data_IF_850669476371
#
_entry.id   IF_850669476371
#
_cell.length_a   1.000
_cell.length_b   1.000
_cell.length_c   1.000
_cell.angle_alpha   90.00
_cell.angle_beta   90.00
_cell.angle_gamma   90.00
#
_symmetry.space_group_name_H-M   'P 1'
#
loop_
_entity.id
_entity.type
_entity.pdbx_description
1 polymer ?
#
# COMPACT_ATOMS: atom_id res chain seq x y z
N UNK A 1 -14.60 -38.17 -2.18
CA UNK A 1 -13.14 -37.30 -2.57
C UNK A 1 -12.24 -39.03 -2.55
N UNK A 2 -11.37 -38.38 -3.77
CA UNK A 2 -10.15 -39.80 -3.74
C UNK A 2 -9.59 -40.55 -2.71
N UNK A 3 -9.63 -41.52 -2.54
CA UNK A 3 -9.20 -42.46 -1.80
C UNK A 3 -7.44 -41.95 -1.48
N UNK A 4 -7.07 -41.32 -2.02
CA UNK A 4 -5.45 -41.08 -2.04
C UNK A 4 -5.05 -39.84 -1.48
N UNK A 5 -6.44 -38.69 -2.03
CA UNK A 5 -6.06 -37.54 -0.95
C UNK A 5 -6.94 -37.65 0.51
N UNK A 6 -7.62 -38.95 0.53
CA UNK A 6 -8.17 -38.96 2.24
C UNK A 6 -7.20 -39.55 3.24
N UNK A 7 -5.83 -39.85 2.55
CA UNK A 7 -5.31 -40.70 3.68
C UNK A 7 -3.82 -39.70 3.49
N UNK A 8 -4.10 -38.52 2.97
CA UNK A 8 -3.02 -37.40 2.98
C UNK A 8 -3.85 -36.37 3.75
N UNK A 9 -4.96 -36.43 3.81
CA UNK A 9 -5.38 -35.24 4.74
C UNK A 9 -4.79 -34.94 6.27
N UNK A 10 -4.10 -35.92 6.96
CA UNK A 10 -3.91 -35.59 8.07
C UNK A 10 -2.45 -34.41 8.47
N UNK A 11 -1.56 -34.76 6.86
CA UNK A 11 -0.40 -34.36 6.58
C UNK A 11 -1.11 -32.70 5.90
N UNK A 12 -1.40 -32.81 5.54
CA UNK A 12 -2.30 -31.74 4.24
C UNK A 12 -2.79 -30.77 5.69
N UNK A 13 -3.51 -31.20 6.11
CA UNK A 13 -4.26 -30.14 7.77
C UNK A 13 -3.18 -29.88 8.29
N UNK A 14 -2.01 -30.25 8.85
CA UNK A 14 -0.91 -29.49 9.42
C UNK A 14 -0.28 -28.85 8.67
N UNK A 15 -0.36 -29.23 7.20
CA UNK A 15 0.82 -27.97 6.27
C UNK A 15 0.09 -26.62 6.89
N UNK A 16 -1.32 -27.09 6.49
CA UNK A 16 -2.44 -25.56 6.50
C UNK A 16 -2.26 -25.16 8.16
N UNK A 17 -2.36 -25.91 8.91
CA UNK A 17 -1.95 -25.31 10.29
C UNK A 17 -1.09 -25.02 10.33
N UNK A 18 0.39 -25.17 10.17
CA UNK A 18 1.33 -24.54 10.48
C UNK A 18 1.45 -23.17 9.54
N UNK A 19 1.27 -23.31 8.37
CA UNK A 19 1.15 -21.38 7.57
C UNK A 19 -0.12 -20.63 8.06
N UNK A 20 -1.09 -21.23 8.50
CA UNK A 20 -2.42 -20.50 8.72
C UNK A 20 -1.66 -19.55 10.52
N UNK A 21 -1.19 -20.54 11.00
CA UNK A 21 -0.08 -20.15 12.71
C UNK A 21 0.91 -19.41 12.28
N UNK A 22 1.52 -19.08 10.95
CA UNK A 22 2.91 -18.19 11.11
C UNK A 22 2.80 -17.26 9.71
N UNK A 23 1.26 -16.44 9.89
CA UNK A 23 1.18 -15.37 8.57
C UNK A 23 2.25 -14.67 8.81
N UNK A 24 2.89 -14.03 7.60
CA UNK A 24 3.59 -12.92 7.37
C UNK A 24 3.14 -11.82 6.11
N UNK A 25 3.36 -10.73 6.45
CA UNK A 25 2.73 -9.71 5.38
C UNK A 25 3.41 -9.58 4.24
N UNK A 26 3.02 -8.93 3.24
CA UNK A 26 3.70 -8.86 2.15
C UNK A 26 5.09 -8.09 1.68
N UNK A 27 6.50 -8.99 1.35
CA UNK A 27 7.43 -8.84 1.50
C UNK A 27 8.42 -8.99 2.37
N UNK A 28 7.64 -9.88 3.43
CA UNK A 28 8.07 -10.28 5.07
C UNK A 28 8.24 -11.39 4.85
N UNK A 29 7.56 -12.49 4.18
CA UNK A 29 7.55 -13.92 4.25
C UNK A 29 8.73 -14.53 4.50
N UNK A 30 9.56 -14.25 5.18
CA UNK A 30 10.82 -15.07 4.90
C UNK A 30 10.73 -16.40 6.11
N UNK A 31 9.64 -16.50 6.77
CA UNK A 31 9.44 -17.78 7.20
C UNK A 31 8.98 -18.39 6.70
N UNK A 32 7.63 -18.31 6.10
CA UNK A 32 7.31 -19.05 5.12
C UNK A 32 7.30 -19.66 3.70
N UNK A 33 8.81 -18.11 3.39
CA UNK A 33 9.70 -19.07 2.26
C UNK A 33 10.34 -20.34 2.30
N UNK A 34 10.99 -19.99 3.87
CA UNK A 34 12.10 -21.29 4.11
C UNK A 34 11.41 -22.02 4.49
N UNK A 35 9.87 -22.62 5.02
CA UNK A 35 9.30 -23.75 5.15
C UNK A 35 8.98 -24.08 3.94
N UNK A 36 8.33 -23.51 3.13
CA UNK A 36 8.13 -23.92 1.59
C UNK A 36 9.41 -24.24 0.99
N UNK A 37 10.38 -23.58 0.76
CA UNK A 37 11.42 -24.52 0.15
C UNK A 37 12.21 -25.77 0.89
N UNK A 38 12.01 -25.57 2.40
CA UNK A 38 12.28 -26.92 3.05
C UNK A 38 11.58 -28.03 2.98
N UNK A 39 10.32 -27.96 2.51
CA UNK A 39 9.21 -28.38 2.01
C UNK A 39 9.60 -29.76 0.11
N UNK A 40 9.88 -28.28 -0.77
CA UNK A 40 10.48 -28.61 -1.66
C UNK A 40 11.06 -29.56 -1.79
N UNK A 41 12.68 -29.34 -1.12
CA UNK A 41 13.81 -29.92 -1.35
C UNK A 41 13.74 -31.32 -0.35
N UNK A 42 13.01 -31.33 0.26
CA UNK A 42 12.80 -32.56 1.28
C UNK A 42 12.07 -33.30 -0.12
N UNK A 43 11.10 -32.98 -0.27
CA UNK A 43 10.44 -33.61 -1.43
C UNK A 43 11.45 -33.60 -2.70
N UNK A 44 12.37 -33.40 -3.52
CA UNK A 44 13.41 -33.71 -4.31
C UNK A 44 13.27 -32.78 -5.39
N UNK A 45 12.74 -31.71 -5.26
CA UNK A 45 12.32 -30.51 -6.12
C UNK A 45 13.91 -29.54 -6.00
N UNK A 46 14.24 -29.07 -7.08
CA UNK A 46 14.63 -28.41 -7.61
C UNK A 46 14.43 -26.79 -6.81
N UNK A 47 14.62 -26.30 -5.69
CA UNK A 47 14.33 -25.12 -4.96
C UNK A 47 15.18 -24.02 -5.52
N UNK A 48 14.83 -23.02 -5.89
CA UNK A 48 15.35 -21.68 -6.15
C UNK A 48 14.73 -20.79 -5.53
N UNK A 49 15.29 -20.05 -4.54
CA UNK A 49 14.96 -18.89 -3.55
C UNK A 49 15.88 -17.52 -4.19
N UNK A 50 15.49 -16.15 -3.82
CA UNK A 50 16.14 -15.16 -4.40
C UNK A 50 16.44 -14.09 -3.14
N UNK A 51 17.82 -13.93 -3.69
CA UNK A 51 18.05 -12.95 -2.58
C UNK A 51 16.92 -11.43 -2.31
N UNK A 52 16.55 -11.05 -3.91
CA UNK A 52 15.66 -9.80 -3.42
C UNK A 52 14.47 -9.90 -3.30
N UNK A 53 13.42 -11.15 -3.12
CA UNK A 53 12.58 -11.10 -3.11
C UNK A 53 12.31 -12.46 -1.87
N UNK A 54 11.04 -12.68 -1.27
CA UNK A 54 10.55 -13.75 -0.91
C UNK A 54 9.93 -15.03 -1.26
N UNK A 55 9.99 -14.76 -3.08
CA UNK A 55 9.81 -15.89 -4.16
C UNK A 55 10.24 -17.28 -3.78
N UNK A 56 9.60 -18.11 -3.79
CA UNK A 56 10.23 -19.94 -4.33
C UNK A 56 9.42 -20.65 -5.06
N UNK A 57 10.32 -20.82 -5.50
CA UNK A 57 9.97 -21.69 -7.13
C UNK A 57 10.91 -23.02 -6.55
N UNK A 58 10.15 -24.24 -7.12
CA UNK A 58 10.41 -25.55 -7.09
C UNK A 58 10.00 -26.31 -8.75
N UNK A 59 11.19 -26.92 -8.90
CA UNK A 59 10.94 -28.01 -10.17
C UNK A 59 11.15 -29.53 -9.90
N UNK A 60 10.33 -30.26 -10.44
CA UNK A 60 10.84 -31.74 -10.80
C UNK A 60 10.78 -32.15 -11.99
N UNK A 61 11.58 -33.03 -12.57
CA UNK A 61 11.92 -33.23 -14.52
C UNK A 61 12.37 -32.90 -15.16
N UNK A 62 12.02 -32.79 -16.33
CA UNK A 62 13.19 -32.42 -16.98
C UNK A 62 12.57 -32.34 -18.79
N UNK A 63 12.72 -31.26 -19.45
CA UNK A 63 11.93 -30.89 -20.88
C UNK A 63 10.50 -30.76 -20.73
N UNK A 64 9.91 -30.71 -21.75
CA UNK A 64 8.69 -30.34 -21.90
C UNK A 64 7.62 -31.22 -22.22
N UNK A 65 6.07 -30.77 -21.96
CA UNK A 65 6.01 -29.64 -21.37
C UNK A 65 6.36 -28.84 -19.92
N UNK A 66 6.18 -27.79 -20.04
CA UNK A 66 6.27 -27.25 -18.74
C UNK A 66 4.82 -26.84 -18.17
N UNK A 67 4.83 -27.39 -17.52
CA UNK A 67 3.31 -26.75 -16.48
C UNK A 67 3.30 -26.36 -15.15
N UNK A 68 3.25 -25.40 -14.67
CA UNK A 68 3.33 -24.50 -13.49
C UNK A 68 1.91 -24.54 -12.73
N UNK A 69 2.00 -24.60 -11.46
CA UNK A 69 1.35 -24.32 -10.25
C UNK A 69 1.32 -22.86 -9.74
N UNK A 70 1.19 -21.89 -9.70
CA UNK A 70 1.10 -21.13 -8.70
C UNK A 70 0.41 -20.78 -7.54
N UNK A 71 0.58 -20.55 -6.26
CA UNK A 71 0.02 -20.01 -5.22
C UNK A 71 0.24 -19.02 -4.79
N UNK A 72 -0.27 -17.89 -4.15
CA UNK A 72 0.62 -16.95 -3.83
C UNK A 72 0.56 -17.17 -1.87
N UNK A 73 1.80 -16.20 -0.99
CA UNK A 73 1.82 -16.44 0.14
C UNK A 73 1.33 -15.59 1.57
N UNK A 74 1.14 -14.13 0.92
CA UNK A 74 1.54 -13.73 1.96
C UNK A 74 0.24 -13.34 2.58
N UNK A 75 -0.01 -12.46 4.29
CA UNK A 75 -1.12 -12.19 4.49
C UNK A 75 -1.19 -11.42 4.68
N UNK A 76 -2.28 -10.50 5.23
CA UNK A 76 -2.93 -9.29 5.52
C UNK A 76 -2.79 -8.61 6.42
N UNK A 77 -2.08 -7.90 7.10
CA UNK A 77 -2.32 -6.80 8.21
C UNK A 77 -3.48 -6.01 8.54
N UNK A 78 -4.00 -6.79 9.66
CA UNK A 78 -5.70 -6.26 9.57
C UNK A 78 -5.83 -6.46 11.25
N UNK A 79 -7.09 -6.03 11.67
CA UNK A 79 -7.28 -5.88 12.99
C UNK A 79 -8.19 -7.50 13.53
N UNK A 80 -7.44 -8.43 14.18
CA UNK A 80 -8.49 -9.54 14.43
C UNK A 80 -8.76 -9.66 15.76
N UNK A 81 -10.06 -9.58 16.32
CA UNK A 81 -10.88 -9.89 17.74
C UNK A 81 -9.92 -8.62 18.87
N UNK A 82 -9.90 -7.03 18.46
CA UNK A 82 -9.57 -6.09 18.62
C UNK A 82 -7.98 -5.91 18.58
N UNK A 83 -7.40 -6.85 17.83
CA UNK A 83 -5.34 -7.17 18.05
C UNK A 83 -5.26 -6.57 16.57
N UNK A 84 -4.54 -5.71 16.20
CA UNK A 84 -3.65 -5.35 14.51
C UNK A 84 -2.29 -6.56 15.28
N UNK A 85 -2.45 -7.92 13.37
CA UNK A 85 -1.91 -8.98 13.84
C UNK A 85 -1.91 -9.10 12.02
N UNK A 86 -0.95 -9.74 11.47
CA UNK A 86 -0.67 -10.22 10.24
C UNK A 86 -2.12 -11.36 10.65
N UNK A 87 -2.53 -11.98 9.39
CA UNK A 87 -3.83 -12.82 9.39
C UNK A 87 -3.91 -12.96 8.06
N UNK A 88 -4.10 -15.14 7.21
CA UNK A 88 -4.63 -14.90 5.81
C UNK A 88 -5.90 -15.16 5.82
N UNK A 89 -6.51 -13.73 5.64
CA UNK A 89 -8.05 -13.66 5.76
C UNK A 89 -8.66 -13.48 4.61
N UNK A 90 -6.98 -13.81 3.27
CA UNK A 90 -7.75 -14.00 1.81
C UNK A 90 -7.56 -15.58 1.61
N UNK A 91 -6.99 -16.57 2.55
CA UNK A 91 -6.66 -17.56 2.33
C UNK A 91 -5.59 -18.24 1.49
N UNK A 92 -4.33 -17.66 1.45
CA UNK A 92 -3.20 -17.80 1.22
C UNK A 92 -2.41 -19.07 1.52
N UNK A 93 -2.80 -19.38 2.73
CA UNK A 93 -1.93 -20.53 3.57
C UNK A 93 -2.88 -21.34 2.99
N UNK A 94 -4.20 -22.07 2.40
CA UNK A 94 -4.67 -22.70 1.62
C UNK A 94 -4.54 -22.89 1.03
N UNK A 95 -4.10 -21.93 -0.35
CA UNK A 95 -3.37 -21.62 -1.85
C UNK A 95 -2.29 -22.99 -2.00
N UNK A 96 -1.46 -22.07 -0.99
CA UNK A 96 -0.12 -22.89 -0.61
C UNK A 96 -0.34 -24.47 -0.19
N UNK A 97 -1.09 -24.62 0.70
CA UNK A 97 -1.60 -26.13 1.42
C UNK A 97 -1.90 -26.61 -0.20
N UNK A 98 -2.46 -26.32 -0.72
CA UNK A 98 -3.31 -27.29 -1.74
C UNK A 98 -2.27 -27.58 -2.98
N UNK A 99 -1.57 -26.50 -3.48
CA UNK A 99 0.05 -26.93 -4.28
C UNK A 99 0.98 -28.10 -3.80
N UNK A 100 1.12 -27.66 -2.47
CA UNK A 100 1.87 -28.40 -1.80
C UNK A 100 1.18 -30.05 -1.83
N UNK A 101 -0.06 -30.09 -1.32
CA UNK A 101 -0.72 -31.21 -0.98
C UNK A 101 -0.77 -32.17 -2.70
N UNK A 102 -0.72 -31.29 -3.64
CA UNK A 102 -0.47 -31.36 -5.00
C UNK A 102 0.36 -32.42 -5.17
N UNK A 103 1.74 -31.81 -4.23
CA UNK A 103 3.36 -32.34 -4.60
C UNK A 103 3.00 -34.02 -3.83
N UNK A 104 2.26 -33.70 -2.36
CA UNK A 104 2.35 -34.81 -1.96
C UNK A 104 1.58 -36.13 -2.86
N UNK A 105 0.74 -35.84 -3.26
CA UNK A 105 -0.41 -36.57 -3.86
C UNK A 105 0.47 -37.45 -5.19
N UNK A 106 1.23 -37.04 -5.77
CA UNK A 106 2.07 -37.26 -7.08
C UNK A 106 3.04 -37.98 -6.82
N UNK A 107 3.69 -37.75 -5.56
CA UNK A 107 4.74 -38.94 -4.92
C UNK A 107 3.63 -39.92 -4.57
N UNK A 108 3.18 -40.01 -3.60
CA UNK A 108 1.95 -40.78 -3.04
C UNK A 108 1.58 -42.22 -4.16
N UNK A 109 1.13 -41.52 -5.48
CA UNK A 109 0.96 -42.17 -6.52
C UNK A 109 2.14 -42.42 -7.08
N UNK A 110 3.34 -42.37 -7.15
CA UNK A 110 4.16 -42.43 -7.80
C UNK A 110 4.02 -42.16 -9.35
N UNK A 111 3.18 -41.19 -9.34
CA UNK A 111 3.26 -40.46 -10.97
C UNK A 111 4.16 -39.13 -10.75
N UNK A 112 4.82 -38.96 -11.96
CA UNK A 112 5.38 -37.85 -12.73
C UNK A 112 5.07 -37.73 -13.96
N UNK A 113 4.21 -36.57 -14.31
CA UNK A 113 4.05 -36.32 -15.56
C UNK A 113 5.49 -35.49 -16.47
N UNK A 114 5.28 -36.22 -17.61
CA UNK A 114 6.52 -36.04 -18.40
C UNK A 114 6.46 -34.68 -18.53
N UNK A 115 8.22 -33.93 -18.61
CA UNK A 115 7.87 -32.85 -18.90
C UNK A 115 8.78 -32.52 -17.85
N UNK A 116 8.67 -31.14 -17.64
CA UNK A 116 8.65 -29.78 -16.04
C UNK A 116 7.69 -29.93 -15.62
N UNK A 117 7.71 -30.12 -14.04
CA UNK A 117 6.85 -29.70 -13.44
C UNK A 117 7.13 -28.83 -12.06
N UNK A 118 6.68 -27.51 -12.35
CA UNK A 118 6.71 -26.17 -12.05
C UNK A 118 5.65 -25.55 -11.02
N UNK A 119 6.24 -25.33 -9.71
CA UNK A 119 5.58 -25.25 -8.41
C UNK A 119 6.09 -23.61 -7.98
N UNK A 120 5.36 -22.49 -7.97
CA UNK A 120 5.09 -21.26 -7.93
C UNK A 120 4.90 -20.93 -6.63
N UNK A 121 5.53 -20.32 -5.91
CA UNK A 121 5.08 -19.74 -4.34
C UNK A 121 5.50 -18.25 -4.87
N UNK A 122 4.05 -17.38 -4.93
CA UNK A 122 4.53 -15.69 -5.44
C UNK A 122 4.37 -15.31 -3.69
N UNK A 123 5.37 -14.17 -3.83
CA UNK A 123 4.92 -13.28 -2.50
C UNK A 123 4.19 -12.25 -2.81
N UNK A 124 4.05 -11.42 -1.88
CA UNK A 124 3.56 -10.06 -2.37
C UNK A 124 2.09 -9.65 -3.51
N UNK A 125 1.13 -10.57 -2.99
CA UNK A 125 -0.44 -10.47 -3.71
C UNK A 125 -0.94 -9.45 -3.42
N UNK A 126 -0.89 -9.14 -2.38
CA UNK A 126 -1.78 -8.32 -1.55
C UNK A 126 -1.44 -6.94 -1.73
N UNK A 127 -0.55 -6.81 -2.59
CA UNK A 127 0.15 -5.36 -2.56
C UNK A 127 -0.06 -5.32 -4.28
N UNK A 128 -0.47 -6.22 -5.01
CA UNK A 128 -0.46 -6.06 -6.38
C UNK A 128 1.08 -6.15 -7.49
N UNK A 129 2.16 -6.02 -6.72
CA UNK A 129 3.46 -6.46 -7.21
C UNK A 129 4.37 -7.56 -6.76
N UNK A 130 3.75 -8.92 -6.56
CA UNK A 130 4.65 -10.15 -6.49
C UNK A 130 4.75 -10.99 -7.65
N UNK A 131 3.37 -10.44 -8.50
CA UNK A 131 3.42 -11.09 -9.64
C UNK A 131 4.37 -10.66 -10.53
N UNK A 132 4.73 -8.82 -10.63
CA UNK A 132 5.19 -8.46 -11.79
C UNK A 132 6.57 -8.86 -11.27
N UNK A 133 7.01 -9.05 -9.77
CA UNK A 133 8.48 -9.57 -9.27
C UNK A 133 8.54 -10.69 -10.07
N UNK A 134 7.97 -12.08 -9.99
CA UNK A 134 8.35 -12.83 -10.78
C UNK A 134 8.20 -13.53 -12.20
N UNK A 135 8.07 -11.92 -13.13
CA UNK A 135 8.10 -11.83 -13.88
C UNK A 135 9.06 -11.40 -14.51
N UNK A 136 9.42 -10.39 -13.65
CA UNK A 136 10.93 -9.85 -13.52
C UNK A 136 12.53 -11.57 -13.58
N UNK A 137 12.04 -12.16 -13.02
CA UNK A 137 13.20 -13.37 -12.18
C UNK A 137 12.81 -14.11 -13.22
N UNK A 138 12.19 -13.79 -14.36
CA UNK A 138 11.62 -14.81 -15.54
C UNK A 138 10.99 -16.20 -14.46
N UNK A 139 10.70 -16.56 -14.15
CA UNK A 139 9.84 -18.06 -13.44
C UNK A 139 8.57 -18.68 -14.17
N UNK A 140 8.13 -17.95 -15.16
CA UNK A 140 7.22 -18.31 -16.18
C UNK A 140 7.47 -18.13 -17.23
N UNK A 141 8.51 -17.24 -17.83
CA UNK A 141 9.16 -17.02 -19.33
C UNK A 141 9.06 -18.48 -20.41
N UNK A 142 9.58 -19.98 -19.85
CA UNK A 142 9.63 -21.17 -20.23
C UNK A 142 8.42 -22.09 -20.23
N UNK A 143 7.02 -21.63 -19.51
CA UNK A 143 6.42 -22.11 -19.03
C UNK A 143 5.02 -22.55 -20.30
N UNK A 144 4.47 -23.56 -20.76
CA UNK A 144 3.61 -23.71 -21.45
C UNK A 144 2.16 -23.98 -20.94
N UNK A 145 2.29 -23.97 -20.12
CA UNK A 145 0.76 -23.32 -18.89
C UNK A 145 0.90 -23.51 -17.41
N UNK A 146 0.16 -22.45 -17.33
CA UNK A 146 0.37 -21.44 -15.82
C UNK A 146 -1.33 -22.10 -15.38
N UNK A 147 -0.92 -22.62 -14.21
CA UNK A 147 -2.67 -22.85 -13.14
C UNK A 147 -2.30 -22.02 -12.27
N UNK A 148 -3.74 -21.40 -11.65
CA UNK A 148 -3.58 -20.59 -10.29
C UNK A 148 -4.99 -20.87 -9.59
N UNK A 149 -5.69 -21.05 -8.29
CA UNK A 149 -6.74 -21.27 -7.70
C UNK A 149 -6.90 -20.11 -6.41
N UNK A 150 -7.88 -20.08 -6.85
CA UNK A 150 -8.31 -19.23 -5.21
C UNK A 150 -9.51 -19.53 -4.46
N UNK A 151 -9.17 -19.19 -3.61
CA UNK A 151 -10.26 -19.79 -2.44
C UNK A 151 -11.67 -19.09 -2.80
N UNK A 152 -12.88 -18.57 -3.20
CA UNK A 152 -13.75 -17.90 -2.70
C UNK A 152 -14.61 -17.81 -1.68
N UNK A 153 -15.14 -16.68 -1.28
CA UNK A 153 -16.46 -16.49 -0.53
C UNK A 153 -17.63 -16.89 -1.12
N UNK A 154 -18.64 -17.68 0.17
CA UNK A 154 -19.78 -18.53 -0.50
C UNK A 154 -20.75 -17.48 -1.57
N UNK A 155 -20.79 -16.32 -0.98
CA UNK A 155 -21.55 -15.72 -1.76
C UNK A 155 -21.42 -15.30 -3.55
N UNK A 156 -19.65 -15.80 -3.75
CA UNK A 156 -18.89 -16.12 -5.10
C UNK A 156 -19.50 -17.09 -5.62
N UNK A 157 -19.18 -18.42 -4.75
CA UNK A 157 -19.21 -19.57 -4.79
C UNK A 157 -19.50 -20.29 -4.16
N UNK A 158 -20.20 -20.95 -4.50
CA UNK A 158 -20.92 -22.30 -3.95
C UNK A 158 -19.88 -23.38 -3.64
N UNK A 159 -19.76 -23.32 -1.94
CA UNK A 159 -18.97 -24.66 -1.58
C UNK A 159 -18.91 -25.38 -2.08
N UNK A 160 -17.83 -26.27 -2.53
CA UNK A 160 -17.56 -27.70 -3.44
C UNK A 160 -17.28 -27.51 -4.58
N UNK A 161 -17.67 -26.06 -4.91
CA UNK A 161 -17.90 -26.09 -6.53
C UNK A 161 -16.32 -25.29 -6.94
N UNK A 162 -16.16 -25.24 -8.24
CA UNK A 162 -15.01 -24.48 -8.92
C UNK A 162 -15.56 -23.98 -10.08
N UNK A 163 -14.93 -23.01 -10.66
CA UNK A 163 -15.44 -21.77 -11.77
C UNK A 163 -13.76 -21.82 -12.22
N UNK A 164 -14.06 -21.91 -14.01
CA UNK A 164 -13.00 -21.86 -14.72
C UNK A 164 -12.47 -20.36 -14.85
N UNK A 165 -12.93 -19.51 -14.43
CA UNK A 165 -12.53 -17.80 -14.23
C UNK A 165 -12.83 -16.89 -13.25
N UNK A 166 -11.57 -16.71 -12.69
CA UNK A 166 -11.82 -15.39 -11.84
C UNK A 166 -12.26 -14.37 -12.24
N UNK A 167 -13.43 -13.85 -12.64
CA UNK A 167 -13.61 -12.58 -12.82
C UNK A 167 -13.56 -10.99 -12.25
N UNK A 168 -12.21 -11.01 -11.91
CA UNK A 168 -11.83 -9.77 -11.27
C UNK A 168 -12.14 -8.40 -12.28
N UNK A 169 -12.38 -7.20 -12.01
CA UNK A 169 -12.67 -6.24 -12.60
C UNK A 169 -11.31 -5.27 -12.64
N UNK A 170 -10.66 -4.53 -13.26
CA UNK A 170 -9.37 -3.58 -13.48
C UNK A 170 -9.28 -3.02 -11.75
N UNK A 171 -8.63 -2.87 -11.07
CA UNK A 171 -8.48 -1.91 -9.71
C UNK A 171 -7.60 -0.91 -10.08
N UNK A 172 -7.88 0.29 -9.18
CA UNK A 172 -6.90 1.01 -9.00
C UNK A 172 -7.16 2.45 -7.68
N UNK A 173 -6.10 2.69 -7.16
CA UNK A 173 -5.89 3.48 -5.93
C UNK A 173 -5.33 5.07 -6.32
N UNK A 174 -6.11 5.66 -5.78
CA UNK A 174 -5.23 7.22 -5.93
C UNK A 174 -5.67 7.82 -4.62
N UNK A 175 -4.38 8.37 -4.37
CA UNK A 175 -4.26 9.63 -3.03
C UNK A 175 -3.98 10.78 -3.35
N UNK A 176 -4.22 11.82 -2.89
CA UNK A 176 -3.94 13.58 -3.35
C UNK A 176 -4.40 13.99 -1.64
N UNK A 177 -3.91 15.36 -2.37
CA UNK A 177 -4.06 16.65 -1.47
C UNK A 177 -4.58 17.70 -2.19
N UNK A 178 -5.49 18.21 -1.70
CA UNK A 178 -5.86 19.78 -2.05
C UNK A 178 -5.90 20.84 -1.16
N UNK A 179 -4.84 21.91 -2.17
CA UNK A 179 -4.46 22.99 -1.20
C UNK A 179 -5.09 24.09 -1.72
N UNK A 180 -5.75 24.81 -0.62
CA UNK A 180 -6.39 25.91 -0.22
C UNK A 180 -5.30 27.06 0.46
N UNK A 181 -6.80 27.46 1.15
CA UNK A 181 -5.62 28.86 2.15
C UNK A 181 -6.28 28.98 3.45
N UNK A 182 -6.02 29.01 4.37
CA UNK A 182 -6.87 28.97 5.75
C UNK A 182 -6.88 30.56 6.29
N UNK A 183 -8.31 30.65 6.95
CA UNK A 183 -8.55 32.00 7.05
C UNK A 183 -9.18 31.53 8.48
N UNK A 184 -9.28 32.49 9.31
CA UNK A 184 -10.41 32.45 10.45
C UNK A 184 -12.20 32.25 9.63
N UNK A 185 -12.84 32.04 10.37
CA UNK A 185 -14.22 31.52 9.83
C UNK A 185 -14.92 32.81 10.06
N UNK A 186 -14.61 33.89 10.59
CA UNK A 186 -15.54 35.17 10.74
C UNK A 186 -15.04 36.23 9.16
N UNK A 187 -14.02 35.36 8.58
CA UNK A 187 -13.67 36.42 7.39
C UNK A 187 -13.73 35.28 6.35
N UNK A 188 -14.28 34.13 5.73
CA UNK A 188 -13.99 33.34 4.91
C UNK A 188 -13.88 34.09 3.55
N UNK A 189 -13.83 35.33 2.81
CA UNK A 189 -13.07 36.04 1.52
C UNK A 189 -12.13 35.88 1.83
N UNK A 190 -11.08 35.64 2.93
CA UNK A 190 -9.48 35.47 2.74
C UNK A 190 -9.12 34.64 2.88
N UNK A 191 -9.74 33.50 3.07
CA UNK A 191 -9.23 31.52 2.61
C UNK A 191 -10.25 31.11 1.79
N UNK A 192 -9.72 29.67 1.33
CA UNK A 192 -10.39 28.80 0.59
C UNK A 192 -9.97 27.69 1.15
N UNK A 193 -11.63 27.56 1.50
CA UNK A 193 -11.61 26.06 2.46
C UNK A 193 -11.55 24.96 1.48
N UNK A 194 -11.06 23.81 2.06
CA UNK A 194 -11.03 22.65 1.13
C UNK A 194 -11.77 21.84 1.21
N UNK A 195 -12.84 22.18 2.30
CA UNK A 195 -13.97 21.32 2.75
C UNK A 195 -14.59 21.39 1.59
N UNK A 196 -15.06 22.72 0.96
CA UNK A 196 -15.69 22.97 0.52
C UNK A 196 -15.75 22.21 -1.44
N UNK A 197 -14.34 22.68 -1.50
CA UNK A 197 -14.25 21.93 -2.58
C UNK A 197 -14.20 20.61 -2.74
N UNK A 198 -13.39 19.70 -1.71
CA UNK A 198 -13.79 18.78 -1.38
C UNK A 198 -14.59 17.92 -1.79
N UNK A 199 -16.16 18.75 -1.00
CA UNK A 199 -17.17 18.39 -1.42
C UNK A 199 -17.85 18.47 -2.63
N UNK A 200 -17.58 19.38 -3.25
CA UNK A 200 -17.60 19.64 -4.85
C UNK A 200 -16.88 18.30 -5.31
N UNK A 201 -15.69 18.33 -5.21
CA UNK A 201 -14.89 17.14 -6.02
C UNK A 201 -15.95 15.40 -6.11
N UNK A 202 -16.26 15.10 -4.50
CA UNK A 202 -16.84 14.31 -4.25
C UNK A 202 -18.35 14.43 -5.09
N UNK A 203 -18.97 15.12 -5.24
CA UNK A 203 -20.51 15.36 -6.29
C UNK A 203 -19.86 15.05 -8.02
N UNK A 204 -18.87 15.44 -7.69
CA UNK A 204 -18.44 15.32 -9.37
C UNK A 204 -17.44 14.23 -9.69
N UNK A 205 -17.29 13.16 -8.68
CA UNK A 205 -16.79 11.54 -9.14
C UNK A 205 -17.87 10.82 -9.51
N UNK A 206 -19.11 11.49 -9.11
CA UNK A 206 -20.43 11.09 -9.24
C UNK A 206 -21.10 11.14 -11.16
N UNK A 207 -20.34 11.84 -11.14
CA UNK A 207 -20.69 12.63 -12.68
C UNK A 207 -19.64 11.99 -14.05
N UNK A 208 -18.94 11.16 -13.67
CA UNK A 208 -17.76 10.43 -14.44
C UNK A 208 -18.92 9.30 -15.31
N UNK A 209 -18.89 9.49 -16.57
CA UNK A 209 -19.26 8.75 -17.36
C UNK A 209 -18.51 7.97 -18.43
N UNK A 210 -18.75 6.63 -18.36
CA UNK A 210 -18.04 5.90 -18.92
C UNK A 210 -18.75 4.74 -19.64
N UNK A 211 -18.44 4.07 -20.88
CA UNK A 211 -19.08 2.94 -21.09
C UNK A 211 -20.32 2.98 -20.01
N UNK A 212 -21.33 2.35 -20.26
CA UNK A 212 -22.48 2.26 -19.83
C UNK A 212 -22.70 1.01 -19.26
N UNK A 213 -22.11 0.15 -20.24
CA UNK A 213 -22.27 -1.42 -20.49
C UNK A 213 -21.35 -2.11 -19.84
N UNK A 214 -20.20 -1.12 -19.60
CA UNK A 214 -19.03 -2.11 -18.41
C UNK A 214 -19.50 -1.29 -17.10
N UNK A 215 -19.27 -2.54 -16.26
CA UNK A 215 -19.28 -2.28 -15.00
C UNK A 215 -18.27 -1.33 -14.08
N UNK A 216 -18.17 -0.13 -13.65
CA UNK A 216 -17.21 0.54 -12.89
C UNK A 216 -17.83 1.38 -11.95
N UNK A 217 -16.45 1.61 -11.20
CA UNK A 217 -17.05 2.36 -9.78
C UNK A 217 -15.52 3.83 -9.78
N UNK A 218 -15.91 4.86 -9.10
CA UNK A 218 -14.90 5.29 -8.74
C UNK A 218 -15.63 6.26 -7.17
N UNK A 219 -14.93 5.91 -6.33
CA UNK A 219 -15.00 5.82 -4.91
C UNK A 219 -14.32 6.76 -3.67
N UNK A 220 -14.68 8.13 -3.37
CA UNK A 220 -13.82 8.81 -2.66
C UNK A 220 -14.05 7.27 -1.01
N UNK A 221 -12.49 7.14 -0.87
CA UNK A 221 -12.63 5.87 0.27
C UNK A 221 -12.29 6.79 1.97
N UNK A 222 -11.38 7.64 1.43
CA UNK A 222 -10.70 8.46 2.48
C UNK A 222 -10.92 10.24 1.83
N UNK A 223 -11.01 10.79 3.36
CA UNK A 223 -11.37 12.59 3.24
C UNK A 223 -11.19 13.01 4.55
N UNK A 224 -9.98 13.93 4.62
CA UNK A 224 -9.49 14.58 5.94
C UNK A 224 -8.92 15.87 5.56
N UNK A 225 -9.81 16.83 6.47
CA UNK A 225 -9.40 18.21 6.66
C UNK A 225 -9.48 18.70 7.97
N UNK A 226 -9.39 19.97 7.62
CA UNK A 226 -9.44 20.60 9.76
C UNK A 226 -8.57 20.29 10.32
N UNK A 227 -8.71 20.99 11.97
CA UNK A 227 -8.19 20.63 12.82
C UNK A 227 -9.60 20.46 13.89
N UNK A 228 -8.26 20.66 15.63
CA UNK A 228 -9.33 20.49 16.63
C UNK A 228 -10.48 22.11 16.60
N UNK A 229 -9.51 22.79 16.01
CA UNK A 229 -10.12 24.35 16.22
C UNK A 229 -11.44 24.23 14.93
N UNK A 230 -12.73 24.61 16.35
CA UNK A 230 -14.13 24.73 15.13
C UNK A 230 -14.00 26.09 14.43
N UNK A 231 -13.32 27.41 14.52
CA UNK A 231 -13.12 28.53 14.05
C UNK A 231 -12.22 29.16 12.56
N UNK A 232 -11.52 27.96 12.40
CA UNK A 232 -10.54 27.73 11.23
C UNK A 232 -11.40 27.25 9.70
N UNK A 233 -11.28 28.04 8.65
CA UNK A 233 -11.35 27.54 7.55
C UNK A 233 -10.23 26.70 6.92
N UNK A 234 -10.26 25.14 6.40
CA UNK A 234 -8.63 24.93 6.56
C UNK A 234 -8.46 24.88 5.21
N UNK A 235 -6.87 25.11 5.08
CA UNK A 235 -6.49 25.19 3.82
C UNK A 235 -6.13 23.90 3.00
N UNK A 236 -6.53 22.52 3.86
CA UNK A 236 -5.65 21.15 3.23
C UNK A 236 -6.75 20.49 3.31
N UNK A 237 -6.68 19.45 2.85
CA UNK A 237 -7.57 18.33 2.95
C UNK A 237 -6.42 17.47 1.87
N UNK A 238 -7.17 15.97 2.88
CA UNK A 238 -6.00 14.76 1.84
C UNK A 238 -7.01 13.45 1.16
N UNK A 239 -6.84 13.13 0.86
CA UNK A 239 -8.33 12.05 0.16
C UNK A 239 -7.52 11.06 -0.46
N UNK A 240 -8.04 9.75 -0.48
CA UNK A 240 -7.87 8.40 -1.12
C UNK A 240 -9.27 8.17 -1.89
N UNK A 241 -9.03 7.75 -3.13
CA UNK A 241 -9.85 7.22 -4.31
C UNK A 241 -9.45 5.50 -4.67
N UNK A 242 -10.68 4.74 -4.27
CA UNK A 242 -11.11 3.40 -4.98
C UNK A 242 -11.36 3.22 -6.68
N UNK A 243 -10.80 3.02 -7.17
CA UNK A 243 -11.24 2.85 -8.97
C UNK A 243 -11.30 1.13 -9.24
N UNK A 244 -12.85 0.72 -9.57
CA UNK A 244 -13.15 -0.48 -9.97
C UNK A 244 -13.45 -0.37 -11.63
N UNK A 245 -13.06 -1.32 -12.53
CA UNK A 245 -13.66 -1.22 -13.78
C UNK A 245 -13.16 -2.82 -14.50
N UNK A 246 -14.35 -3.30 -15.39
CA UNK A 246 -14.10 -4.48 -15.29
C UNK A 246 -13.26 -5.23 -16.48
N UNK A 247 -12.87 -3.97 -16.77
CA UNK A 247 -11.70 -3.81 -17.88
C UNK A 247 -10.69 -2.73 -17.95
N UNK A 248 -9.18 -3.29 -18.43
CA UNK A 248 -8.38 -2.42 -18.11
C UNK A 248 -8.32 -0.95 -19.41
N UNK A 249 -8.86 -1.14 -20.20
CA UNK A 249 -9.16 -0.15 -21.27
C UNK A 249 -10.65 0.89 -20.41
N UNK A 250 -11.12 0.32 -19.72
CA UNK A 250 -12.33 1.45 -19.22
C UNK A 250 -11.20 1.81 -18.28
N UNK A 251 -10.46 1.40 -17.28
CA UNK A 251 -9.75 1.60 -15.81
C UNK A 251 -8.61 2.64 -16.67
N UNK A 252 -8.18 3.18 -17.55
CA UNK A 252 -7.41 3.64 -18.33
C UNK A 252 -8.44 5.18 -18.98
N UNK A 253 -9.50 5.38 -18.81
CA UNK A 253 -10.48 6.01 -19.09
C UNK A 253 -10.89 6.97 -17.31
N UNK A 254 -10.76 6.27 -16.79
CA UNK A 254 -10.69 7.16 -15.17
C UNK A 254 -9.48 7.53 -15.00
N UNK A 255 -8.77 7.22 -15.82
CA UNK A 255 -7.30 7.67 -14.92
C UNK A 255 -7.15 9.33 -15.42
N UNK A 256 -7.14 10.19 -14.07
CA UNK A 256 -7.03 11.64 -14.19
C UNK A 256 -5.87 12.36 -14.72
N UNK A 257 -4.67 11.43 -13.57
CA UNK A 257 -3.39 11.58 -14.45
C UNK A 257 -2.73 11.66 -15.56
N UNK A 258 -3.80 10.32 -16.48
CA UNK A 258 -3.17 10.53 -18.00
C UNK A 258 -4.69 11.68 -19.05
N UNK A 259 -5.03 12.59 -18.28
CA UNK A 259 -6.17 13.37 -19.10
C UNK A 259 -5.65 14.62 -19.58
N UNK A 260 -6.22 14.86 -20.69
CA UNK A 260 -5.42 15.72 -21.25
C UNK A 260 -5.30 17.52 -20.63
N UNK A 261 -5.95 17.69 -19.55
CA UNK A 261 -6.15 18.57 -18.80
C UNK A 261 -4.68 18.55 -17.35
N UNK A 262 -3.65 17.77 -17.68
CA UNK A 262 -2.35 17.19 -16.83
C UNK A 262 -2.28 18.58 -16.24
N UNK A 263 -1.57 19.44 -16.98
CA UNK A 263 -1.22 20.82 -16.88
C UNK A 263 -1.64 21.66 -15.48
N UNK A 264 -3.02 21.24 -15.53
CA UNK A 264 -3.91 22.11 -14.25
C UNK A 264 -3.73 20.97 -13.01
N UNK A 265 -3.03 20.30 -12.72
CA UNK A 265 -2.75 19.35 -11.67
C UNK A 265 -1.59 19.43 -11.30
N UNK A 266 -0.82 20.03 -10.10
CA UNK A 266 0.41 19.96 -9.56
C UNK A 266 0.43 18.31 -9.42
N UNK A 267 1.93 18.23 -9.70
CA UNK A 267 2.56 16.50 -9.90
C UNK A 267 3.17 16.55 -8.30
N UNK A 268 2.85 15.64 -6.97
CA UNK A 268 3.41 15.51 -5.95
C UNK A 268 4.92 15.05 -5.88
N UNK A 269 6.10 14.65 -5.34
CA UNK A 269 7.01 13.88 -5.50
C UNK A 269 6.62 12.97 -4.75
N UNK A 270 7.36 11.15 -4.81
CA UNK A 270 7.17 10.64 -4.22
C UNK A 270 7.70 10.72 -2.91
N UNK A 271 6.96 10.21 -1.68
CA UNK A 271 6.93 10.20 -0.59
C UNK A 271 8.51 9.11 -0.55
N UNK A 272 9.32 9.69 -0.23
CA UNK A 272 10.26 8.72 0.70
C UNK A 272 10.08 8.57 2.17
N UNK A 273 10.07 7.54 2.73
CA UNK A 273 10.19 7.49 3.71
C UNK A 273 11.23 7.83 4.66
N UNK A 274 10.54 8.33 5.80
CA UNK A 274 11.80 8.99 6.76
C UNK A 274 12.07 7.81 7.45
N UNK A 275 13.64 8.11 7.59
CA UNK A 275 14.57 7.38 8.47
C UNK A 275 14.03 7.25 9.64
N UNK A 276 13.34 6.23 10.22
CA UNK A 276 13.23 5.91 11.66
C UNK A 276 14.42 6.10 12.71
N UNK A 277 14.44 7.41 13.20
CA UNK A 277 15.57 7.34 14.39
C UNK A 277 15.42 6.61 15.51
N UNK A 278 16.33 5.87 15.76
CA UNK A 278 16.01 4.98 16.91
C UNK A 278 16.38 5.85 18.29
N UNK A 279 15.01 6.48 18.50
CA UNK A 279 15.04 6.45 20.26
C UNK A 279 15.30 5.58 21.31
N UNK A 280 16.16 5.29 22.05
CA UNK A 280 16.37 4.17 22.79
C UNK A 280 15.81 5.00 24.42
N UNK A 281 14.81 4.57 24.62
CA UNK A 281 14.34 4.84 26.13
C UNK A 281 14.78 3.57 27.04
N UNK A 282 15.45 2.94 27.34
CA UNK A 282 15.85 2.03 28.27
C UNK A 282 15.53 2.87 30.21
N UNK A 283 14.31 2.66 30.52
CA UNK A 283 14.76 2.82 32.05
C UNK A 283 14.78 1.53 33.04
N UNK A 284 15.59 1.94 33.96
CA UNK A 284 15.79 0.47 34.40
C UNK A 284 17.47 0.37 34.52
N UNK A 285 18.03 0.97 35.84
CA UNK A 285 18.17 1.06 36.83
C UNK A 285 18.85 0.12 37.86
N UNK A 286 19.95 1.01 38.06
CA UNK A 286 20.73 0.54 39.66
C UNK A 286 21.74 0.76 40.09
N UNK A 287 22.15 1.55 40.65
CA UNK A 287 23.52 1.56 42.10
C UNK A 287 24.77 2.15 41.52
N UNK A 288 25.04 2.77 43.12
CA UNK A 288 25.99 3.97 43.66
C UNK A 288 27.16 4.10 42.94
N UNK A 289 28.09 4.98 43.12
CA UNK A 289 29.44 5.36 43.81
C UNK A 289 30.16 5.98 42.41
N UNK A 290 30.95 7.04 42.95
CA UNK A 290 31.12 8.29 43.45
C UNK A 290 32.25 8.87 43.53
N UNK A 291 32.80 10.39 44.00
CA UNK A 291 34.05 11.40 43.87
C UNK A 291 33.42 12.39 42.45
N UNK A 292 33.02 13.59 43.41
CA UNK A 292 34.28 14.68 43.33
C UNK A 292 35.17 15.46 42.55
N UNK A 293 34.85 16.59 42.47
CA UNK A 293 35.91 17.73 42.36
C UNK A 293 35.55 18.72 41.04
N UNK A 294 35.54 19.95 40.73
CA UNK A 294 36.24 20.88 39.93
C UNK A 294 36.56 20.54 38.98
N UNK A 295 36.25 22.34 37.94
CA UNK A 295 36.67 23.51 37.91
C UNK A 295 36.92 24.50 36.76
N UNK A 296 36.54 25.44 36.44
CA UNK A 296 36.90 26.28 35.84
C UNK A 296 37.61 26.05 34.22
N UNK A 297 36.45 26.69 33.56
CA UNK A 297 36.71 27.93 33.32
C UNK A 297 36.56 28.54 31.41
N UNK A 298 35.51 29.77 31.74
CA UNK A 298 35.45 30.64 30.34
C UNK A 298 36.58 31.63 30.44
N UNK A 299 36.75 32.79 29.43
CA UNK A 299 35.89 33.15 28.53
C UNK A 299 36.23 33.92 27.11
N UNK A 300 35.20 34.30 26.08
CA UNK A 300 35.48 35.10 25.38
C UNK A 300 34.63 35.32 24.06
N UNK A 301 34.19 36.54 23.55
CA UNK A 301 33.99 37.76 23.67
C UNK A 301 33.01 38.50 23.16
N UNK A 302 32.75 39.60 23.66
CA UNK A 302 31.80 40.68 23.10
C UNK A 302 30.83 41.09 22.21
N UNK A 303 30.21 41.70 23.23
CA UNK A 303 29.13 42.49 22.38
C UNK A 303 29.60 44.23 23.04
N UNK A 304 29.23 45.05 22.38
CA UNK A 304 29.05 46.30 22.81
C UNK A 304 27.53 46.52 23.04
N UNK A 305 26.32 46.77 24.33
CA UNK A 305 26.68 48.12 25.13
C UNK A 305 26.47 48.98 23.72
N UNK A 306 25.42 50.21 24.46
CA UNK A 306 24.03 50.42 25.15
C UNK A 306 23.73 51.74 25.37
N UNK A 307 22.32 52.09 25.91
CA UNK A 307 21.85 53.28 26.32
C UNK A 307 20.62 53.79 25.62
N UNK A 308 19.97 54.75 26.01
CA UNK A 308 19.08 54.59 27.17
C UNK A 308 17.64 55.67 27.57
N UNK A 309 17.13 55.84 28.15
CA UNK A 309 16.19 56.98 28.30
C UNK A 309 14.75 56.99 28.59
N UNK A 310 13.57 56.26 29.24
CA UNK A 310 13.11 57.68 29.23
C UNK A 310 12.00 57.95 29.04
N UNK A 311 10.59 58.67 29.44
CA UNK A 311 9.56 57.69 30.17
C UNK A 311 8.54 58.92 29.78
N UNK A 312 7.15 58.48 30.24
CA UNK A 312 5.73 58.95 30.08
C UNK A 312 5.16 59.51 29.13
N UNK A 313 4.01 58.69 29.16
CA UNK A 313 2.76 59.15 28.99
C UNK A 313 1.72 60.80 28.32
N UNK A 314 1.28 60.62 27.40
CA UNK A 314 0.22 61.34 27.12
C UNK A 314 -1.21 61.16 26.19
N UNK A 315 -2.46 60.71 26.52
CA UNK A 315 -3.63 61.17 25.35
C UNK A 315 -3.97 62.11 24.20
N UNK A 316 -4.39 61.39 23.08
CA UNK A 316 -5.21 62.14 22.43
C UNK A 316 -4.76 63.09 20.37
N UNK A 317 -4.81 62.62 19.61
CA UNK A 317 -5.91 63.05 18.70
C UNK A 317 -5.19 64.32 18.11
N UNK A 318 -5.05 63.62 16.36
CA UNK A 318 -4.20 64.14 15.64
C UNK A 318 -3.99 63.88 14.63
N UNK A 319 -5.14 64.18 13.31
CA UNK A 319 -5.49 63.84 11.84
C UNK A 319 -4.21 64.28 11.12
N UNK A 320 -3.55 63.25 10.61
CA UNK A 320 -2.47 63.05 9.22
C UNK A 320 -2.63 62.72 8.53
N UNK A 321 -2.37 63.41 6.91
CA UNK A 321 -2.56 62.36 5.98
C UNK A 321 -1.66 62.17 5.59
N UNK A 322 -1.81 60.76 4.81
CA UNK A 322 -0.49 60.11 3.62
C UNK A 322 -0.81 60.30 2.26
N UNK A 323 0.76 60.46 1.77
CA UNK A 323 0.65 60.69 0.21
C UNK A 323 0.55 59.41 -0.84
N UNK A 324 0.80 59.62 -1.86
CA UNK A 324 -0.32 58.98 -3.13
C UNK A 324 0.00 57.25 -2.89
N UNK A 325 -1.20 56.86 -3.75
CA UNK A 325 -1.04 55.38 -4.42
C UNK A 325 0.06 54.71 -4.93
N UNK A 326 0.77 53.60 -3.99
CA UNK A 326 1.15 53.10 -5.19
C UNK A 326 0.19 51.97 -5.72
N UNK A 327 0.86 51.79 -7.46
CA UNK A 327 0.44 50.87 -8.32
C UNK A 327 -0.26 49.13 -7.46
N UNK A 328 -1.41 48.51 -8.01
CA UNK A 328 -1.39 46.66 -7.35
C UNK A 328 -0.01 46.37 -7.85
N UNK A 329 0.39 45.82 -6.81
CA UNK A 329 0.67 44.60 -7.27
C UNK A 329 0.36 43.55 -7.86
N UNK A 330 0.90 43.29 -9.02
CA UNK A 330 0.15 41.80 -10.04
C UNK A 330 -0.60 41.26 -9.37
N UNK A 331 -1.69 40.74 -9.44
CA UNK A 331 -2.71 39.13 -8.52
C UNK A 331 -1.97 38.09 -9.24
N UNK A 332 -0.96 37.51 -8.20
CA UNK A 332 -0.81 36.11 -8.07
C UNK A 332 -1.84 35.18 -8.42
N UNK A 333 -2.48 34.67 -9.36
CA UNK A 333 -3.65 33.71 -9.38
C UNK A 333 -3.35 32.63 -8.26
N UNK A 334 -3.79 32.62 -7.36
CA UNK A 334 -4.21 32.07 -6.18
C UNK A 334 -5.57 30.94 -6.49
N UNK A 335 -5.51 29.98 -7.76
CA UNK A 335 -6.23 28.73 -7.57
C UNK A 335 -6.10 27.90 -6.94
N UNK A 336 -6.81 27.26 -6.79
CA UNK A 336 -6.84 26.07 -5.73
C UNK A 336 -6.09 25.12 -6.94
N UNK A 337 -4.79 24.36 -6.06
CA UNK A 337 -4.60 23.22 -6.62
C UNK A 337 -4.60 21.66 -6.09
N UNK A 338 -5.04 20.74 -7.27
CA UNK A 338 -4.66 19.23 -6.51
C UNK A 338 -3.69 18.79 -7.23
N UNK A 339 -3.20 17.75 -6.31
CA UNK A 339 -2.01 17.65 -6.24
C UNK A 339 -2.02 15.70 -6.69
N UNK A 340 -2.03 14.91 -7.18
CA UNK A 340 -2.13 13.38 -7.17
C UNK A 340 -1.06 12.77 -6.97
N UNK A 341 -0.87 11.88 -6.39
CA UNK A 341 0.16 10.59 -6.40
C UNK A 341 -0.25 9.30 -6.99
N UNK A 342 0.62 9.29 -7.67
CA UNK A 342 0.42 7.70 -8.57
C UNK A 342 0.40 6.57 -7.55
N UNK A 343 -0.43 5.89 -7.84
CA UNK A 343 -0.76 4.61 -6.68
C UNK A 343 0.12 3.54 -7.96
N UNK A 344 0.76 2.41 -7.29
CA UNK A 344 0.78 0.97 -7.54
C UNK A 344 -0.80 0.27 -7.83
N UNK A 345 -0.66 0.47 -9.67
CA UNK A 345 -1.42 -0.21 -10.32
C UNK A 345 -0.64 -1.89 -10.72
N UNK A 346 -1.00 -2.74 -10.42
CA UNK A 346 -0.63 -4.37 -10.87
C UNK A 346 -1.21 -3.70 -12.97
N UNK A 347 -0.07 -4.22 -13.69
CA UNK A 347 -0.46 -4.52 -14.67
C UNK A 347 -1.71 -5.65 -15.13
N UNK A 348 -2.46 -5.65 -15.68
CA UNK A 348 -3.63 -6.04 -15.78
C UNK A 348 -3.63 -6.88 -17.42
N UNK A 349 -4.56 -8.29 -17.37
CA UNK A 349 -4.80 -8.93 -18.10
C UNK A 349 -5.56 -8.48 -19.28
N UNK A 350 -4.66 -8.29 -20.14
CA UNK A 350 -5.70 -8.53 -21.65
C UNK A 350 -6.40 -9.45 -22.38
N UNK A 351 -7.31 -9.83 -21.30
CA UNK A 351 -7.93 -11.19 -22.51
C UNK A 351 -8.99 -11.42 -22.99
#
# INVERSE_FOLDING_TARGET
>A
MNPAVKKLEPIIMEIFQHLHNHPEISWQEYGTTSYVAGLLERHGYRTRRFEDCTGVVGEIGSGRPVVALRADMDALWQEVDGRFQANHSCGHDAHMTMVLGTILLFQRMGYYPPGTFRVIFQPAEEKGTGALRMVEKQVIRDADYLYGVHLRPVQELKNGTAAPAILHGAARFITGEIIGSEAHAARPHLGINTIEVGASFVQELSRIRLDPMVPHSVKMTRFTAGSESGNIIPGRARFSLDLRAQTNRIMDGTDFARSPHREKFGALAPCGNPPHRHGLHGRGGTERRGGTADGTSDPGCARPRAAGGTDRDARRGGLSLLPPEKPPAESHDVGSRLRFAPGIAPPANDL
#
